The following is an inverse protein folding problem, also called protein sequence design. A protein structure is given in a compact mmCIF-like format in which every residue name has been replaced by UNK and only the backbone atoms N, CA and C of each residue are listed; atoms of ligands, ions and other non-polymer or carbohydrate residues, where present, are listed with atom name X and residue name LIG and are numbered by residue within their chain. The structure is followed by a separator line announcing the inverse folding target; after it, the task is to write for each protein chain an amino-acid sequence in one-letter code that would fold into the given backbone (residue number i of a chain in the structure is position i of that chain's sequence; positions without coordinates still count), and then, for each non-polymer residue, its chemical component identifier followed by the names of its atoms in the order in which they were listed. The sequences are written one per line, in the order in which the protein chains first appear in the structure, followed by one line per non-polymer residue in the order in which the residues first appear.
data_IF_538396737249
#
_entry.id   IF_538396737249
#
_cell.length_a   1.000
_cell.length_b   1.000
_cell.length_c   1.000
_cell.angle_alpha   90.00
_cell.angle_beta   90.00
_cell.angle_gamma   90.00
#
_symmetry.space_group_name_H-M   'P 1'
#
loop_
_entity.id
_entity.type
_entity.pdbx_description
1 polymer ?
#
# COMPACT_ATOMS: atom_id res chain seq x y z
N UNK A 1 -10.79 29.48 -1.74
CA UNK A 1 -9.87 28.67 -2.72
C UNK A 1 -9.52 29.31 -4.06
N UNK A 2 -8.05 29.47 -3.67
CA UNK A 2 -7.29 30.39 -5.17
C UNK A 2 -7.60 29.43 -6.28
N UNK A 3 -8.13 29.33 -7.57
CA UNK A 3 -8.05 28.01 -8.24
C UNK A 3 -6.80 28.15 -8.47
N UNK A 4 -6.36 26.62 -8.40
CA UNK A 4 -4.91 26.18 -8.87
C UNK A 4 -5.66 25.66 -9.94
N UNK A 5 -4.44 26.45 -11.43
CA UNK A 5 -5.09 26.29 -12.62
C UNK A 5 -5.09 24.96 -13.16
N UNK A 6 -6.09 24.43 -13.41
CA UNK A 6 -6.00 23.11 -14.72
C UNK A 6 -4.86 22.82 -15.67
N UNK A 7 -3.86 22.62 -15.32
CA UNK A 7 -2.38 22.91 -15.54
C UNK A 7 -2.97 21.82 -17.35
N UNK A 8 -3.29 22.20 -18.44
CA UNK A 8 -3.81 21.76 -19.41
C UNK A 8 -2.97 20.87 -20.16
N UNK A 9 -1.73 21.06 -19.46
CA UNK A 9 -0.02 20.51 -20.39
C UNK A 9 0.29 19.20 -19.64
N UNK A 10 -0.37 18.64 -18.70
CA UNK A 10 -0.06 17.50 -17.92
C UNK A 10 0.11 16.58 -18.91
N UNK A 11 -1.45 16.09 -20.09
CA UNK A 11 -1.55 14.97 -20.57
C UNK A 11 -0.69 15.07 -21.84
N UNK A 12 -0.74 16.21 -22.71
CA UNK A 12 0.19 16.48 -23.75
C UNK A 12 1.75 16.13 -23.38
N UNK A 13 2.33 16.63 -21.89
CA UNK A 13 3.73 15.80 -21.66
C UNK A 13 3.64 14.37 -21.57
N UNK A 14 2.56 13.79 -20.65
CA UNK A 14 2.65 12.21 -20.46
C UNK A 14 2.98 11.93 -22.03
N UNK A 15 1.95 12.37 -23.03
CA UNK A 15 1.82 11.89 -24.27
C UNK A 15 3.25 11.67 -25.08
N UNK A 16 3.55 13.03 -25.15
CA UNK A 16 5.01 13.38 -25.66
C UNK A 16 5.99 12.34 -25.50
N UNK A 17 6.41 12.18 -23.69
CA UNK A 17 7.19 11.28 -23.40
C UNK A 17 6.94 9.65 -23.65
N UNK A 18 5.82 9.46 -23.71
CA UNK A 18 5.19 7.82 -23.94
C UNK A 18 5.98 7.98 -25.74
N UNK A 19 5.89 9.08 -26.49
CA UNK A 19 5.90 9.33 -27.76
C UNK A 19 7.58 8.94 -28.32
N UNK A 20 8.41 9.61 -26.82
CA UNK A 20 9.62 9.90 -27.14
C UNK A 20 10.58 8.69 -26.83
N UNK A 21 9.79 7.75 -25.62
CA UNK A 21 10.30 6.16 -25.25
C UNK A 21 10.00 5.53 -26.89
N UNK A 22 9.09 5.50 -27.45
CA UNK A 22 8.64 4.64 -28.65
C UNK A 22 9.45 5.19 -29.74
N UNK A 23 9.35 6.48 -29.80
CA UNK A 23 10.04 7.00 -31.40
C UNK A 23 11.98 7.17 -31.26
N UNK A 24 12.21 7.51 -30.22
CA UNK A 24 13.52 7.84 -30.30
C UNK A 24 14.38 7.33 -29.56
N UNK A 25 15.47 6.24 -30.36
CA UNK A 25 16.31 5.44 -29.81
C UNK A 25 16.80 5.61 -28.73
N UNK A 26 17.54 6.73 -28.35
CA UNK A 26 18.00 7.11 -27.07
C UNK A 26 17.70 7.44 -26.07
N UNK A 27 16.00 7.70 -25.80
CA UNK A 27 15.28 7.83 -25.09
C UNK A 27 14.72 6.21 -24.72
N UNK A 28 14.48 5.79 -25.90
CA UNK A 28 14.52 4.14 -25.34
C UNK A 28 15.27 3.01 -24.84
N UNK A 29 16.50 3.80 -25.15
CA UNK A 29 18.01 2.87 -24.61
C UNK A 29 17.72 3.16 -23.14
N UNK A 30 17.95 4.65 -22.61
CA UNK A 30 17.80 4.67 -20.93
C UNK A 30 16.86 4.64 -20.44
N UNK A 31 15.54 4.37 -20.82
CA UNK A 31 14.39 3.87 -20.26
C UNK A 31 14.65 2.69 -20.05
N UNK A 32 15.26 1.85 -21.10
CA UNK A 32 15.19 0.12 -20.63
C UNK A 32 16.57 -0.11 -19.64
N UNK A 33 17.59 0.58 -19.63
CA UNK A 33 18.08 0.74 -19.10
C UNK A 33 18.10 1.07 -17.46
N UNK A 34 17.32 2.41 -16.79
CA UNK A 34 17.00 2.62 -15.75
C UNK A 34 15.96 2.49 -15.24
N UNK A 35 14.86 1.89 -16.27
CA UNK A 35 13.33 1.79 -15.64
C UNK A 35 13.05 -0.11 -16.24
N UNK A 36 13.35 -0.46 -17.24
CA UNK A 36 12.40 -1.66 -17.76
C UNK A 36 13.19 -2.99 -16.90
N UNK A 37 15.17 -2.44 -17.03
CA UNK A 37 15.61 -3.44 -16.49
C UNK A 37 15.84 -3.93 -15.35
N UNK A 38 15.96 -2.51 -14.15
CA UNK A 38 16.00 -2.98 -12.79
C UNK A 38 14.08 -3.86 -12.53
N UNK A 39 13.35 -3.57 -12.72
CA UNK A 39 12.00 -4.31 -12.92
C UNK A 39 11.76 -6.08 -13.52
N UNK A 40 12.47 -6.00 -14.65
CA UNK A 40 12.87 -7.31 -15.06
C UNK A 40 13.70 -8.08 -13.66
N UNK A 41 14.76 -7.03 -13.73
CA UNK A 41 15.70 -7.94 -12.37
C UNK A 41 15.25 -8.43 -11.02
N UNK A 42 14.36 -7.03 -11.05
CA UNK A 42 13.60 -8.16 -9.80
C UNK A 42 12.35 -9.27 -9.78
N UNK A 43 12.12 -9.39 -11.56
CA UNK A 43 10.85 -10.31 -11.22
C UNK A 43 11.72 -11.55 -11.87
N UNK A 44 13.38 -11.31 -11.76
CA UNK A 44 13.99 -12.90 -11.55
C UNK A 44 15.02 -12.94 -10.34
N UNK A 45 14.89 -12.08 -9.15
CA UNK A 45 15.81 -11.86 -8.37
C UNK A 45 17.08 -11.33 -8.32
N UNK A 46 17.49 -10.94 -9.36
CA UNK A 46 18.26 -10.86 -9.40
C UNK A 46 19.24 -9.92 -9.12
N UNK A 47 20.78 -9.99 -8.72
CA UNK A 47 21.27 -8.52 -8.14
C UNK A 47 20.92 -6.82 -8.79
N UNK A 48 20.53 -6.92 -9.99
CA UNK A 48 20.10 -6.12 -11.06
C UNK A 48 18.95 -5.27 -9.81
N UNK A 49 18.38 -5.98 -9.64
CA UNK A 49 16.49 -5.49 -8.54
C UNK A 49 16.95 -4.23 -8.05
N UNK A 50 18.25 -3.27 -7.86
CA UNK A 50 18.60 -1.81 -6.94
C UNK A 50 17.65 -0.59 -7.60
N UNK A 51 17.24 0.10 -6.99
CA UNK A 51 16.93 1.16 -7.29
C UNK A 51 17.78 2.35 -7.70
N UNK A 52 18.02 2.93 -8.51
CA UNK A 52 19.01 3.72 -9.13
C UNK A 52 18.33 5.54 -8.89
N UNK A 53 19.12 6.65 -9.29
CA UNK A 53 18.88 7.76 -8.34
C UNK A 53 18.00 8.42 -10.10
N UNK A 54 17.51 7.89 -10.94
CA UNK A 54 16.72 8.70 -11.98
C UNK A 54 15.60 7.94 -11.78
N UNK A 55 15.19 6.50 -11.52
CA UNK A 55 14.26 5.84 -11.09
C UNK A 55 13.24 6.41 -9.67
N UNK A 56 14.21 6.99 -8.94
CA UNK A 56 14.17 6.98 -7.41
C UNK A 56 13.45 8.39 -7.57
N UNK A 57 14.05 9.61 -8.16
CA UNK A 57 13.67 10.67 -8.73
C UNK A 57 12.43 10.94 -9.69
N UNK A 58 11.99 9.88 -10.42
CA UNK A 58 11.15 10.09 -11.30
C UNK A 58 9.97 9.63 -10.32
N UNK A 59 10.02 8.12 -10.26
CA UNK A 59 9.27 7.43 -9.29
C UNK A 59 8.27 8.56 -8.00
N UNK A 60 9.27 9.33 -7.14
CA UNK A 60 9.22 10.45 -6.46
C UNK A 60 8.10 11.73 -6.89
N UNK A 61 8.44 12.03 -8.39
CA UNK A 61 7.56 12.85 -9.37
C UNK A 61 6.23 12.36 -9.63
N UNK A 62 6.25 11.26 -10.02
CA UNK A 62 5.32 10.27 -10.52
C UNK A 62 4.20 9.93 -9.53
N UNK A 63 4.78 9.70 -8.15
CA UNK A 63 3.78 9.76 -7.20
C UNK A 63 3.20 10.91 -6.29
N UNK A 64 4.21 12.20 -6.54
CA UNK A 64 3.51 13.69 -6.21
C UNK A 64 2.40 13.88 -7.49
N UNK A 65 2.40 13.97 -8.80
CA UNK A 65 1.45 14.00 -9.45
C UNK A 65 0.29 13.38 -9.07
N UNK A 66 0.20 11.82 -8.73
CA UNK A 66 -0.88 11.06 -8.84
C UNK A 66 -1.21 11.80 -7.22
N UNK A 67 -0.42 11.88 -6.19
CA UNK A 67 -1.08 12.71 -4.71
C UNK A 67 -2.10 13.64 -5.13
N UNK A 68 -1.88 14.49 -5.88
CA UNK A 68 -2.54 15.58 -6.80
C UNK A 68 -3.95 15.45 -6.94
N UNK A 69 -3.55 14.41 -8.06
CA UNK A 69 -4.75 13.54 -9.33
C UNK A 69 -5.63 12.87 -7.75
N UNK A 70 -5.36 12.23 -6.82
CA UNK A 70 -6.22 11.22 -5.65
C UNK A 70 -6.59 12.59 -4.97
N UNK A 71 -6.49 13.44 -4.47
CA UNK A 71 -6.70 14.70 -3.80
C UNK A 71 -8.05 15.58 -4.66
N UNK A 72 -7.45 16.31 -6.00
CA UNK A 72 -9.10 16.48 -6.58
C UNK A 72 -10.10 15.47 -6.74
N UNK A 73 -9.57 14.31 -7.38
CA UNK A 73 -10.59 13.56 -7.29
C UNK A 73 -11.91 13.19 -6.46
N UNK A 74 -11.01 12.73 -5.27
CA UNK A 74 -11.36 12.43 -3.75
C UNK A 74 -12.24 13.93 -3.08
N UNK A 75 -11.77 15.47 -3.69
CA UNK A 75 -12.54 16.13 -3.28
C UNK A 75 -13.66 16.72 -4.32
N UNK A 76 -13.98 16.18 -5.70
CA UNK A 76 -14.99 16.02 -6.59
C UNK A 76 -16.04 15.20 -5.72
N UNK A 77 -15.25 14.10 -5.87
CA UNK A 77 -16.48 13.08 -4.93
C UNK A 77 -17.11 13.35 -3.76
N UNK A 78 -16.52 14.53 -3.08
CA UNK A 78 -16.98 14.77 -1.87
C UNK A 78 -16.67 14.08 -0.56
N UNK A 79 -15.43 13.23 -0.87
CA UNK A 79 -15.07 12.44 0.91
C UNK A 79 -14.48 13.18 1.47
N UNK A 80 -14.50 12.99 2.58
CA UNK A 80 -14.48 13.63 3.87
C UNK A 80 -12.88 12.90 4.06
N UNK A 81 -11.66 13.26 3.88
CA UNK A 81 -10.82 12.73 3.92
C UNK A 81 -9.85 12.84 5.63
N UNK A 82 -10.49 12.45 6.24
CA UNK A 82 -10.26 12.58 8.12
C UNK A 82 -9.55 11.23 8.24
N UNK A 83 -9.33 11.56 9.98
CA UNK A 83 -8.72 10.58 10.64
C UNK A 83 -9.12 8.88 10.23
N UNK A 84 -10.50 8.93 10.03
CA UNK A 84 -11.72 7.36 9.92
C UNK A 84 -11.13 6.91 8.26
N UNK A 85 -10.55 8.18 7.34
CA UNK A 85 -10.14 7.86 5.78
C UNK A 85 -9.32 7.42 6.24
N UNK A 86 -8.26 7.83 7.10
CA UNK A 86 -6.87 7.05 7.17
C UNK A 86 -6.47 5.83 7.70
N UNK A 87 -7.60 5.93 8.26
CA UNK A 87 -7.44 3.81 8.95
C UNK A 87 -8.30 2.99 8.40
N UNK A 88 -9.36 3.41 7.51
CA UNK A 88 -9.98 2.56 6.73
C UNK A 88 -8.74 2.27 5.19
N UNK A 89 -8.33 2.98 4.88
CA UNK A 89 -6.67 2.67 4.40
C UNK A 89 -6.19 1.71 4.57
N UNK A 90 -5.52 1.53 6.20
CA UNK A 90 -5.17 0.63 6.60
C UNK A 90 -4.86 -0.53 5.71
N UNK A 91 -6.01 -1.65 5.79
CA UNK A 91 -6.44 -2.96 5.00
C UNK A 91 -5.57 -2.83 3.81
N UNK A 92 -5.91 -1.43 2.72
CA UNK A 92 -5.47 -1.28 1.96
C UNK A 92 -3.49 -1.60 1.26
N UNK A 93 -2.93 -0.89 2.64
CA UNK A 93 -1.74 -0.59 2.81
C UNK A 93 -1.32 -1.89 2.83
N UNK A 94 -1.63 -2.69 4.21
CA UNK A 94 -1.08 -4.17 4.27
C UNK A 94 -1.59 -5.14 3.07
N UNK A 95 -2.68 -4.86 2.06
CA UNK A 95 -2.84 -5.20 1.07
C UNK A 95 -1.63 -5.31 0.24
N UNK A 96 -1.18 -4.18 0.20
CA UNK A 96 -0.05 -4.14 -0.88
C UNK A 96 1.23 -4.62 -0.55
N UNK A 97 1.73 -5.05 0.58
CA UNK A 97 2.72 -5.35 1.05
C UNK A 97 2.12 -7.30 0.83
N UNK A 98 1.28 -7.64 0.72
CA UNK A 98 0.97 -8.95 1.03
C UNK A 98 1.05 -9.16 -1.09
N UNK A 99 0.48 -8.48 -1.84
CA UNK A 99 -0.14 -8.48 -3.04
C UNK A 99 1.51 -8.50 -3.61
N UNK A 100 2.31 -8.02 -2.92
CA UNK A 100 4.03 -8.54 -3.69
C UNK A 100 4.66 -9.61 -3.41
N UNK A 101 4.10 -10.01 -1.96
CA UNK A 101 4.85 -11.25 -1.72
C UNK A 101 4.31 -12.71 -2.47
N UNK A 102 2.84 -12.42 -2.86
CA UNK A 102 1.95 -13.35 -3.86
C UNK A 102 2.83 -12.97 -5.22
N UNK A 103 3.20 -12.24 -5.19
CA UNK A 103 4.47 -12.50 -6.80
C UNK A 103 5.87 -12.77 -6.14
N UNK A 104 6.76 -13.02 -5.00
CA UNK A 104 7.92 -12.73 -4.67
C UNK A 104 7.37 -14.56 -4.41
N UNK A 105 6.70 -15.00 -4.28
CA UNK A 105 6.12 -16.40 -4.11
C UNK A 105 5.80 -17.05 -5.04
N UNK A 106 6.09 -16.41 -6.76
CA UNK A 106 5.55 -16.98 -7.70
C UNK A 106 4.44 -17.49 -8.17
N UNK A 107 3.39 -16.92 -7.18
CA UNK A 107 1.96 -17.08 -7.25
C UNK A 107 1.36 -16.83 -8.95
N UNK A 108 2.29 -16.05 -9.56
CA UNK A 108 1.59 -15.64 -10.92
C UNK A 108 2.66 -15.99 -11.66
N UNK A 109 2.11 -16.31 -12.94
CA UNK A 109 2.90 -16.31 -14.30
C UNK A 109 3.41 -15.20 -15.00
N UNK A 110 4.52 -15.12 -15.54
CA UNK A 110 4.43 -13.72 -16.94
C UNK A 110 3.30 -13.89 -18.20
N UNK A 111 2.49 -12.32 -18.47
CA UNK A 111 2.68 -11.91 -17.99
C UNK A 111 2.40 -11.20 -17.10
N UNK A 112 1.26 -11.77 -16.39
CA UNK A 112 0.79 -11.53 -14.93
C UNK A 112 1.39 -10.92 -14.02
N UNK A 113 2.65 -11.81 -13.76
CA UNK A 113 3.26 -11.37 -12.82
C UNK A 113 4.24 -9.77 -12.66
N UNK A 114 4.50 -9.34 -14.00
CA UNK A 114 4.94 -7.73 -13.91
C UNK A 114 3.98 -6.94 -13.47
N UNK A 115 2.91 -7.13 -13.55
CA UNK A 115 1.90 -6.16 -12.44
C UNK A 115 1.74 -5.81 -11.11
N UNK A 116 2.33 -7.24 -10.46
CA UNK A 116 2.40 -7.32 -9.34
C UNK A 116 4.12 -6.71 -8.56
N UNK A 117 4.65 -5.88 -9.88
CA UNK A 117 6.31 -5.69 -9.38
C UNK A 117 6.28 -3.83 -9.08
N UNK A 118 7.01 -3.43 -7.68
CA UNK A 118 6.92 -2.33 -7.96
C UNK A 118 7.46 -1.45 -8.87
N UNK A 119 6.84 -0.42 -9.22
CA UNK A 119 5.84 0.55 -8.77
C UNK A 119 4.67 0.30 -9.35
N UNK A 120 4.32 -0.65 -10.71
CA UNK A 120 2.91 -0.89 -10.98
C UNK A 120 1.83 -1.55 -10.03
N UNK A 121 2.23 -2.08 -8.96
CA UNK A 121 1.49 -3.05 -7.72
C UNK A 121 0.36 -1.60 -7.12
N UNK A 122 1.54 -1.00 -7.09
CA UNK A 122 0.81 0.41 -6.15
C UNK A 122 0.13 1.34 -6.79
N UNK A 123 0.22 1.03 -8.32
CA UNK A 123 -0.79 1.79 -9.24
C UNK A 123 -1.89 0.91 -9.52
N UNK A 124 -1.80 -0.01 -9.64
CA UNK A 124 -3.09 -0.77 -9.61
C UNK A 124 -3.63 -0.96 -8.34
N UNK A 125 -3.27 -0.63 -7.04
CA UNK A 125 -3.60 -0.76 -5.96
C UNK A 125 -4.51 0.85 -5.82
N UNK A 126 -4.05 1.78 -6.70
CA UNK A 126 -4.57 3.11 -6.52
C UNK A 126 -6.10 2.73 -7.21
N UNK A 127 -5.80 2.57 -8.34
CA UNK A 127 -6.66 2.06 -9.40
C UNK A 127 -8.04 1.41 -9.06
N UNK A 128 -7.74 0.17 -8.30
CA UNK A 128 -8.77 -0.75 -7.60
C UNK A 128 -9.09 0.16 -6.25
N UNK A 129 -8.85 1.37 -5.46
CA UNK A 129 -8.99 1.51 -4.38
C UNK A 129 -10.11 2.90 -4.88
N UNK A 130 -9.62 3.70 -6.32
CA UNK A 130 -10.54 4.56 -6.43
C UNK A 130 -11.75 3.96 -7.12
N UNK A 131 -11.96 3.08 -8.02
CA UNK A 131 -12.98 2.32 -8.21
C UNK A 131 -13.79 1.26 -7.15
N UNK A 132 -13.42 1.06 -6.09
CA UNK A 132 -14.23 0.80 -4.99
C UNK A 132 -15.18 2.01 -4.59
N UNK A 133 -13.96 2.96 -4.08
CA UNK A 133 -14.69 4.42 -3.46
C UNK A 133 -15.38 4.97 -4.23
N UNK A 134 -15.66 4.65 -5.76
CA UNK A 134 -16.77 5.48 -7.03
C UNK A 134 -17.54 4.77 -7.06
N UNK A 135 -17.56 2.90 -6.92
CA UNK A 135 -18.56 2.41 -6.16
C UNK A 135 -19.46 2.62 -5.08
N UNK A 136 -18.83 2.87 -4.21
CA UNK A 136 -19.61 3.31 -2.71
C UNK A 136 -20.49 4.57 -3.12
N UNK A 137 -19.42 5.55 -3.55
CA UNK A 137 -20.18 6.73 -4.33
C UNK A 137 -21.56 6.36 -4.69
N UNK A 138 -21.18 5.66 -5.86
CA UNK A 138 -22.84 4.94 -6.77
C UNK A 138 -23.54 4.61 -5.52
N UNK A 139 -23.36 3.95 -4.50
CA UNK A 139 -24.09 3.72 -3.94
C UNK A 139 -24.78 3.52 -2.84
N UNK A 140 -24.22 4.85 -2.43
CA UNK A 140 -24.73 6.08 -1.58
C UNK A 140 -25.86 6.62 -1.95
N UNK A 141 -25.61 7.18 -3.62
CA UNK A 141 -26.52 7.57 -4.34
C UNK A 141 -27.92 6.86 -5.04
N UNK A 142 -27.52 5.67 -5.15
CA UNK A 142 -28.49 4.78 -5.78
C UNK A 142 -29.65 4.09 -4.91
N UNK A 143 -31.07 4.42 -5.25
CA UNK A 143 -32.59 4.86 -4.79
C UNK A 143 -32.61 3.02 -4.42
N UNK A 144 -32.01 1.97 -5.19
CA UNK A 144 -32.49 0.92 -4.65
C UNK A 144 -32.23 0.23 -3.11
N UNK A 145 -33.15 -0.48 -2.23
CA UNK A 145 -33.30 -1.55 -1.26
C UNK A 145 -32.06 -1.80 -0.89
N UNK A 146 -31.68 -1.51 0.21
CA UNK A 146 -29.97 -2.07 0.85
C UNK A 146 -29.88 -3.23 0.96
N UNK A 147 -30.99 -4.13 0.91
CA UNK A 147 -31.18 -5.71 0.92
C UNK A 147 -30.50 -5.95 -0.67
N UNK A 148 -30.66 -5.12 -1.51
CA UNK A 148 -31.17 -5.83 -3.26
C UNK A 148 -29.39 -5.51 -3.44
N UNK A 149 -29.05 -4.08 -2.98
CA UNK A 149 -27.43 -3.87 -3.10
C UNK A 149 -26.81 -4.66 -2.47
N UNK A 150 -27.19 -5.38 -1.38
CA UNK A 150 -25.81 -6.05 -0.53
C UNK A 150 -26.02 -7.51 -1.04
N UNK A 151 -27.17 -8.14 -1.64
CA UNK A 151 -27.58 -9.90 -2.57
C UNK A 151 -26.57 -9.09 -3.67
N UNK A 152 -26.68 -8.40 -4.55
CA UNK A 152 -25.65 -7.70 -5.93
C UNK A 152 -24.31 -7.82 -5.55
N UNK A 153 -23.95 -7.38 -4.55
CA UNK A 153 -22.41 -7.13 -4.23
C UNK A 153 -22.09 -8.84 -3.61
N UNK A 154 -22.82 -9.04 -2.98
CA UNK A 154 -22.07 -11.07 -2.55
C UNK A 154 -22.07 -11.78 -4.11
N UNK A 155 -23.15 -11.42 -4.34
CA UNK A 155 -23.35 -12.50 -6.06
C UNK A 155 -22.11 -11.60 -6.50
N UNK A 156 -21.96 -10.47 -6.85
CA UNK A 156 -20.79 -10.38 -7.91
C UNK A 156 -19.39 -10.38 -7.17
N UNK A 157 -18.94 -10.64 -6.10
CA UNK A 157 -18.19 -11.21 -5.31
C UNK A 157 -17.48 -12.64 -5.55
N UNK A 158 -18.98 -13.69 -4.97
CA UNK A 158 -18.51 -14.68 -5.03
C UNK A 158 -18.64 -15.01 -6.41
N UNK A 159 -19.32 -14.73 -7.53
CA UNK A 159 -19.59 -14.95 -9.22
C UNK A 159 -18.04 -14.37 -9.87
N UNK A 160 -17.62 -12.87 -9.32
CA UNK A 160 -16.85 -12.79 -10.00
C UNK A 160 -14.91 -13.52 -9.78
N UNK A 161 -15.11 -13.96 -8.60
CA UNK A 161 -14.13 -14.76 -7.83
C UNK A 161 -14.28 -16.83 -8.45
N UNK A 162 -15.30 -17.39 -9.14
CA UNK A 162 -16.22 -18.50 -9.59
C UNK A 162 -15.67 -18.58 -11.15
N UNK A 163 -15.72 -16.87 -11.47
CA UNK A 163 -15.12 -16.82 -12.60
C UNK A 163 -13.59 -17.00 -13.27
N UNK A 164 -13.45 -16.16 -12.18
CA UNK A 164 -11.52 -16.31 -12.33
C UNK A 164 -11.07 -17.68 -11.96
N UNK A 165 -11.44 -18.06 -11.04
CA UNK A 165 -10.96 -19.40 -10.84
C UNK A 165 -11.41 -20.25 -11.78
N UNK A 166 -12.48 -19.98 -12.79
CA UNK A 166 -12.70 -21.13 -13.79
C UNK A 166 -12.02 -21.16 -14.96
N UNK A 167 -11.10 -19.82 -14.98
CA UNK A 167 -10.62 -19.71 -16.25
C UNK A 167 -8.77 -19.40 -16.19
N UNK A 168 -8.45 -19.24 -14.86
CA UNK A 168 -7.19 -18.55 -14.35
C UNK A 168 -6.75 -20.20 -13.69
N UNK A 169 -6.44 -20.91 -14.80
CA UNK A 169 -5.18 -22.26 -13.89
C UNK A 169 -4.98 -21.61 -12.35
N UNK A 170 -4.36 -22.93 -11.77
CA UNK A 170 -3.60 -22.45 -10.70
C UNK A 170 -4.45 -23.19 -8.93
N UNK A 171 -3.33 -23.49 -8.18
CA UNK A 171 -3.87 -24.09 -6.59
C UNK A 171 -4.51 -22.20 -5.91
N UNK A 172 -5.17 -21.96 -6.65
CA UNK A 172 -6.52 -20.75 -6.36
C UNK A 172 -7.24 -21.72 -5.03
N UNK A 173 -7.68 -20.71 -4.03
CA UNK A 173 -8.86 -20.74 -2.90
C UNK A 173 -10.01 -21.52 -3.86
N UNK A 174 -10.49 -22.71 -3.02
CA UNK A 174 -11.71 -23.45 -3.88
C UNK A 174 -13.01 -22.33 -3.91
N UNK A 175 -13.66 -22.10 -4.95
CA UNK A 175 -15.22 -21.03 -4.63
C UNK A 175 -15.88 -21.45 -3.40
N UNK A 176 -16.01 -22.65 -3.11
CA UNK A 176 -16.80 -22.81 -1.88
C UNK A 176 -16.18 -22.27 -0.50
N UNK A 177 -14.98 -22.23 -0.72
CA UNK A 177 -14.48 -21.72 0.76
C UNK A 177 -14.50 -19.97 0.55
N UNK A 178 -14.19 -19.66 -0.49
CA UNK A 178 -14.44 -18.20 -0.98
C UNK A 178 -15.54 -17.77 -0.66
N UNK A 179 -16.97 -18.40 -0.89
CA UNK A 179 -18.17 -18.04 -0.78
C UNK A 179 -18.37 -18.03 0.57
N UNK A 180 -18.21 -19.30 1.68
CA UNK A 180 -17.75 -19.26 3.08
C UNK A 180 -17.54 -18.05 3.68
N UNK A 181 -16.27 -17.65 3.00
CA UNK A 181 -16.00 -16.36 3.57
C UNK A 181 -16.75 -14.75 2.99
N UNK A 182 -16.81 -14.82 2.28
CA UNK A 182 -18.17 -14.07 1.74
C UNK A 182 -18.96 -13.77 2.48
N UNK A 183 -19.91 -14.82 2.64
CA UNK A 183 -21.07 -14.89 3.32
C UNK A 183 -20.96 -14.82 5.04
N UNK A 184 -19.80 -15.21 5.09
CA UNK A 184 -19.90 -14.81 6.86
C UNK A 184 -19.29 -13.09 7.18
N UNK A 185 -18.13 -12.89 5.81
CA UNK A 185 -18.10 -11.14 5.75
C UNK A 185 -19.14 -10.53 5.97
N UNK A 186 -20.23 -10.90 4.92
CA UNK A 186 -21.24 -10.08 5.13
C UNK A 186 -22.19 -9.87 6.03
N UNK A 187 -22.53 -11.14 6.47
CA UNK A 187 -23.22 -11.58 7.34
C UNK A 187 -23.29 -10.74 8.69
N UNK A 188 -21.61 -10.83 9.16
CA UNK A 188 -21.27 -9.88 10.32
C UNK A 188 -20.95 -8.49 9.97
N UNK A 189 -20.71 -8.07 8.60
CA UNK A 189 -21.26 -6.30 8.25
C UNK A 189 -22.10 -5.91 8.50
N UNK A 190 -23.86 -6.93 7.86
CA UNK A 190 -24.92 -6.63 8.50
C UNK A 190 -25.55 -6.40 9.67
N UNK A 191 -24.89 -7.37 10.50
CA UNK A 191 -24.98 -7.32 11.77
C UNK A 191 -24.39 -5.80 13.09
N UNK A 192 -23.57 -5.83 12.31
CA UNK A 192 -22.88 -4.73 13.35
C UNK A 192 -23.05 -2.98 12.43
N UNK A 193 -23.04 -3.38 11.24
CA UNK A 193 -23.25 -1.83 10.53
C UNK A 193 -24.74 -1.58 9.69
N UNK A 194 -25.33 -2.95 9.46
CA UNK A 194 -26.61 -2.85 8.73
C UNK A 194 -26.22 -2.42 7.28
N UNK A 195 -27.02 -1.17 7.23
CA UNK A 195 -26.92 -0.90 6.03
C UNK A 195 -26.11 0.55 5.70
N UNK A 196 -24.97 0.97 6.58
CA UNK A 196 -24.39 2.07 6.84
C UNK A 196 -23.29 2.07 5.72
N UNK A 197 -22.59 0.51 5.53
CA UNK A 197 -21.43 0.73 4.51
C UNK A 197 -22.23 1.22 3.13
N UNK A 198 -23.41 0.45 2.74
CA UNK A 198 -23.77 1.03 1.65
C UNK A 198 -24.22 2.59 1.36
N UNK A 199 -24.03 3.51 2.44
CA UNK A 199 -24.31 4.85 2.60
C UNK A 199 -22.84 5.49 2.52
N UNK A 200 -22.29 4.94 3.13
CA UNK A 200 -20.49 5.74 3.76
C UNK A 200 -19.77 4.92 2.75
N UNK A 201 -19.13 5.84 1.97
CA UNK A 201 -18.36 5.53 1.01
C UNK A 201 -17.03 5.12 1.69
N UNK A 202 -16.64 5.68 2.13
CA UNK A 202 -14.71 5.12 3.50
C UNK A 202 -15.21 3.93 3.68
N UNK A 203 -16.49 3.81 4.61
CA UNK A 203 -16.78 2.60 5.81
C UNK A 203 -17.16 1.66 4.48
N UNK A 204 -17.78 1.65 2.90
CA UNK A 204 -17.50 0.89 2.00
C UNK A 204 -16.22 0.16 1.85
N UNK A 205 -15.36 1.31 1.38
CA UNK A 205 -14.04 1.15 0.56
C UNK A 205 -13.11 0.49 2.03
N UNK A 206 -13.48 0.73 3.44
CA UNK A 206 -12.14 0.14 4.24
C UNK A 206 -12.96 -1.67 4.64
N UNK A 207 -14.03 -2.00 4.24
CA UNK A 207 -14.89 -3.11 4.27
C UNK A 207 -14.13 -3.92 3.00
N UNK A 208 -14.53 -3.58 2.22
CA UNK A 208 -14.01 -4.01 0.92
C UNK A 208 -13.07 -4.16 0.67
N UNK A 209 -11.41 -3.17 1.14
CA UNK A 209 -10.36 -3.79 1.07
C UNK A 209 -9.94 -4.50 2.20
N UNK A 210 -10.53 -4.63 2.90
CA UNK A 210 -10.36 -5.89 4.05
C UNK A 210 -10.50 -7.27 3.84
N UNK A 211 -11.55 -7.29 2.68
CA UNK A 211 -12.16 -8.41 2.34
C UNK A 211 -11.28 -9.23 1.39
N UNK A 212 -10.58 -8.02 0.45
CA UNK A 212 -9.45 -8.42 -0.48
C UNK A 212 -8.00 -8.92 0.28
N UNK A 213 -8.09 -7.68 1.24
CA UNK A 213 -6.95 -8.40 2.36
C UNK A 213 -7.15 -9.84 2.55
N UNK A 214 -8.39 -10.25 3.12
CA UNK A 214 -8.36 -11.83 3.40
C UNK A 214 -8.41 -12.71 2.55
N UNK A 215 -8.93 -12.84 1.10
CA UNK A 215 -8.03 -13.16 0.05
C UNK A 215 -7.05 -13.06 -0.32
N UNK A 216 -6.39 -12.44 -0.04
CA UNK A 216 -4.45 -12.22 -0.49
C UNK A 216 -3.78 -13.02 0.44
N UNK A 217 -4.13 -12.51 1.58
CA UNK A 217 -3.72 -13.60 2.67
C UNK A 217 -3.97 -15.24 2.88
N UNK A 218 -5.02 -15.65 2.29
CA UNK A 218 -5.48 -17.07 2.10
C UNK A 218 -5.22 -17.39 0.92
N UNK A 219 -5.02 -16.99 -0.03
CA UNK A 219 -3.46 -17.46 -1.13
C UNK A 219 -2.46 -17.66 -0.55
N UNK A 220 -1.96 -16.44 0.42
CA UNK A 220 -0.71 -16.50 0.41
C UNK A 220 -0.12 -18.02 1.48
N UNK A 221 -1.01 -17.85 2.73
CA UNK A 221 -1.07 -19.10 3.38
C UNK A 221 -1.15 -20.38 2.68
N UNK A 222 -1.31 -20.86 1.29
CA UNK A 222 -1.36 -22.03 0.75
C UNK A 222 0.53 -22.41 0.86
N UNK A 223 1.51 -21.07 1.03
CA UNK A 223 2.77 -21.88 0.84
C UNK A 223 3.54 -22.18 2.49
N UNK A 224 4.59 -22.76 2.12
CA UNK A 224 5.34 -23.20 3.36
C UNK A 224 5.64 -22.31 4.08
N UNK A 225 5.64 -21.78 5.76
CA UNK A 225 6.63 -21.00 6.65
C UNK A 225 7.70 -21.73 7.05
N UNK A 226 8.36 -21.05 6.42
CA UNK A 226 10.15 -21.35 7.16
C UNK A 226 10.13 -20.81 8.20
N UNK A 227 9.70 -19.46 8.24
CA UNK A 227 10.41 -18.54 9.70
C UNK A 227 9.19 -17.67 10.00
N UNK A 228 8.72 -18.38 10.62
CA UNK A 228 7.57 -17.69 11.54
C UNK A 228 7.99 -17.10 12.69
N UNK A 229 8.69 -16.70 13.09
CA UNK A 229 9.55 -16.13 13.88
C UNK A 229 9.84 -14.41 14.15
N UNK A 230 9.85 -14.22 12.60
CA UNK A 230 9.90 -12.83 11.99
C UNK A 230 8.88 -11.97 12.34
N UNK A 231 7.67 -12.99 12.24
CA UNK A 231 6.41 -12.18 12.53
C UNK A 231 6.56 -11.28 13.88
N UNK A 232 6.58 -12.43 14.75
CA UNK A 232 6.30 -11.99 16.54
C UNK A 232 7.54 -11.15 17.18
N UNK A 233 8.76 -11.39 16.57
CA UNK A 233 10.12 -10.40 16.51
C UNK A 233 9.94 -9.29 16.16
N UNK A 234 9.31 -9.11 14.64
CA UNK A 234 9.05 -7.74 14.24
C UNK A 234 7.74 -7.06 14.86
N UNK A 235 6.66 -7.40 15.21
CA UNK A 235 5.68 -7.10 16.02
C UNK A 235 6.19 -6.59 17.42
N UNK A 236 7.02 -7.24 18.31
CA UNK A 236 7.69 -7.26 19.55
C UNK A 236 8.32 -5.95 19.21
N UNK A 237 9.91 -5.95 18.23
CA UNK A 237 10.35 -4.64 18.21
C UNK A 237 9.72 -3.47 18.08
N UNK A 238 8.89 -3.37 17.26
CA UNK A 238 7.72 -2.10 16.54
C UNK A 238 6.84 -1.58 18.12
N UNK A 239 6.08 -2.78 18.59
CA UNK A 239 5.31 -2.43 20.07
C UNK A 239 6.48 -1.47 21.03
N UNK A 240 7.42 -2.17 21.17
CA UNK A 240 8.24 -1.60 22.20
C UNK A 240 8.52 -0.05 22.02
N UNK A 241 8.94 -0.05 20.53
CA UNK A 241 9.88 1.23 20.55
C UNK A 241 8.24 2.07 19.93
N UNK A 242 7.35 1.70 19.83
CA UNK A 242 6.46 2.37 19.44
C UNK A 242 5.77 3.00 21.08
N UNK A 243 5.93 1.94 22.07
CA UNK A 243 5.48 2.21 23.50
C UNK A 243 6.27 3.30 23.94
N UNK A 244 7.76 3.36 23.50
CA UNK A 244 9.22 3.97 24.39
C UNK A 244 8.79 5.43 23.81
N UNK A 245 8.15 5.73 22.25
CA UNK A 245 7.57 6.88 21.61
C UNK A 245 6.58 7.30 22.15
N UNK A 246 5.39 6.62 22.66
CA UNK A 246 4.33 6.70 23.29
C UNK A 246 4.33 7.66 25.10
N UNK A 247 5.30 6.48 25.60
CA UNK A 247 5.97 7.12 26.64
C UNK A 247 6.57 8.74 27.42
N UNK A 248 7.67 8.40 26.36
CA UNK A 248 8.20 10.00 25.88
C UNK A 248 7.35 11.10 25.62
N UNK A 249 6.66 10.54 24.29
CA UNK A 249 5.70 11.75 24.20
C UNK A 249 5.16 12.48 25.31
N UNK A 250 4.83 11.85 26.71
CA UNK A 250 3.71 12.05 27.24
C UNK A 250 4.45 13.30 27.95
N UNK A 251 5.69 13.27 28.14
CA UNK A 251 6.20 14.23 28.94
C UNK A 251 7.16 15.61 28.22
N UNK A 252 6.81 15.77 26.67
CA UNK A 252 7.38 16.83 25.63
C UNK A 252 5.49 17.29 25.39
N UNK A 253 5.03 16.55 24.78
CA UNK A 253 3.81 16.81 24.07
C UNK A 253 3.01 15.43 23.50
N UNK A 254 1.89 15.28 23.91
CA UNK A 254 1.15 14.18 23.58
C UNK A 254 0.87 13.73 22.14
N UNK A 255 1.20 12.79 22.26
CA UNK A 255 0.87 12.51 20.04
C UNK A 255 -0.50 12.20 20.22
N UNK A 256 -1.11 12.10 19.45
CA UNK A 256 -2.62 11.53 18.50
C UNK A 256 -2.14 9.87 18.21
N UNK A 257 -3.60 9.46 18.29
CA UNK A 257 -3.48 7.54 18.06
C UNK A 257 -2.96 7.84 16.60
N UNK A 258 -2.97 8.53 15.69
CA UNK A 258 -2.54 8.64 13.84
C UNK A 258 -1.35 8.76 13.79
N UNK A 259 -0.02 9.17 14.45
CA UNK A 259 0.96 9.32 14.63
C UNK A 259 1.55 8.20 15.13
N UNK A 260 1.04 7.53 16.28
CA UNK A 260 1.80 6.55 17.18
C UNK A 260 1.40 5.18 15.92
N UNK A 261 0.59 5.44 15.05
CA UNK A 261 0.46 4.39 14.02
C UNK A 261 1.38 4.06 13.04
N UNK A 262 1.81 6.15 12.96
CA UNK A 262 2.85 6.22 11.53
C UNK A 262 4.50 5.26 12.79
N UNK A 263 4.84 6.13 13.20
CA UNK A 263 5.85 5.47 14.28
C UNK A 263 5.82 3.40 14.60
N UNK A 264 4.68 3.10 14.49
CA UNK A 264 4.29 1.70 14.31
C UNK A 264 4.77 0.70 13.18
N UNK A 265 4.04 1.82 11.98
CA UNK A 265 4.20 1.09 10.91
C UNK A 265 5.73 1.10 10.51
N UNK A 266 6.32 2.66 10.52
CA UNK A 266 7.93 2.41 10.03
C UNK A 266 8.80 1.57 10.99
N UNK A 267 8.49 1.42 12.23
CA UNK A 267 9.21 0.33 13.27
C UNK A 267 8.87 -0.91 12.35
N UNK A 268 7.47 -1.44 11.95
CA UNK A 268 7.60 -2.53 11.52
C UNK A 268 8.75 -3.02 10.27
N UNK A 269 8.73 -1.79 9.43
CA UNK A 269 9.46 -1.77 8.22
C UNK A 269 10.94 -1.81 8.82
N UNK A 270 11.93 -1.06 9.60
CA UNK A 270 12.59 -0.62 9.82
C UNK A 270 13.06 -2.14 10.99
N UNK A 271 12.53 -2.95 11.57
CA UNK A 271 12.64 -3.84 13.00
C UNK A 271 12.40 -5.03 11.11
N UNK A 272 12.04 -5.49 10.28
CA UNK A 272 11.60 -6.28 9.85
C UNK A 272 13.29 -6.02 8.40
N UNK A 273 13.53 -5.14 8.22
CA UNK A 273 15.31 -4.55 7.52
C UNK A 273 16.18 -5.06 8.20
N UNK A 274 15.88 -4.27 9.44
CA UNK A 274 17.00 -5.14 11.05
C UNK A 274 16.96 -6.85 10.78
N UNK A 275 16.08 -6.95 10.84
CA UNK A 275 16.15 -8.46 11.22
C UNK A 275 16.47 -9.57 10.01
N UNK A 276 16.07 -9.16 8.77
CA UNK A 276 16.38 -9.46 7.71
C UNK A 276 17.45 -9.61 7.32
N UNK A 277 18.81 -8.78 7.74
CA UNK A 277 19.51 -8.22 7.13
C UNK A 277 20.88 -8.98 7.92
N UNK A 278 20.23 -9.06 9.35
CA UNK A 278 21.44 -9.27 10.18
C UNK A 278 21.33 -11.04 10.60
N UNK A 279 19.93 -10.77 10.44
CA UNK A 279 19.85 -12.52 10.96
C UNK A 279 19.31 -13.81 9.89
N UNK A 280 18.48 -13.24 8.89
CA UNK A 280 17.99 -13.72 7.59
C UNK A 280 19.12 -13.96 6.28
N UNK A 281 20.57 -12.27 6.47
CA UNK A 281 21.02 -12.66 5.17
C UNK A 281 20.10 -12.26 3.53
N UNK A 282 19.08 -11.38 4.16
CA UNK A 282 18.71 -10.23 3.37
C UNK A 282 19.54 -9.07 2.92
N UNK A 283 19.44 -8.95 1.33
CA UNK A 283 20.18 -7.28 1.08
C UNK A 283 18.77 -6.05 1.19
N UNK A 284 19.45 -4.97 1.15
CA UNK A 284 19.16 -3.65 1.22
C UNK A 284 18.66 -3.34 -0.36
N UNK A 285 17.69 -3.05 -0.70
CA UNK A 285 17.19 -2.38 -2.16
C UNK A 285 17.45 -0.83 -2.69
N UNK A 286 17.23 0.13 -1.56
CA UNK A 286 17.21 0.95 -1.53
C UNK A 286 18.57 1.85 -1.51
N UNK A 287 18.95 3.05 -1.83
CA UNK A 287 19.89 3.73 -1.93
C UNK A 287 19.93 4.65 -0.66
N UNK A 288 19.48 5.50 -0.15
CA UNK A 288 19.55 5.39 1.20
C UNK A 288 20.08 4.91 2.36
N UNK A 289 18.96 3.88 2.82
CA UNK A 289 19.27 2.82 3.60
C UNK A 289 20.77 1.91 3.65
N UNK A 290 20.86 1.51 2.70
CA UNK A 290 21.82 0.59 1.96
C UNK A 290 23.35 1.49 2.52
N UNK A 291 23.27 2.88 2.44
CA UNK A 291 25.11 3.62 2.61
C UNK A 291 25.03 3.53 4.19
N UNK A 292 23.73 4.12 4.96
CA UNK A 292 23.69 3.94 6.38
C UNK A 292 24.39 2.42 6.51
N UNK A 293 23.92 1.40 6.21
CA UNK A 293 23.79 -0.46 6.46
C UNK A 293 25.55 -0.56 6.54
N UNK A 294 25.91 0.23 5.20
CA UNK A 294 26.96 -0.21 5.16
C UNK A 294 28.43 0.67 6.07
N UNK A 295 28.09 1.82 6.05
CA UNK A 295 28.78 2.87 7.04
C UNK A 295 28.95 2.06 8.55
N UNK A 296 27.47 1.36 8.88
CA UNK A 296 27.53 0.85 10.65
C UNK A 296 27.90 -0.78 10.59
N UNK A 297 27.53 -1.65 9.29
CA UNK A 297 27.84 -2.54 9.61
C UNK A 297 26.84 -3.44 9.74
N UNK A 298 25.94 -2.91 10.01
CA UNK A 298 24.24 -3.69 11.10
C UNK A 298 23.26 -2.77 10.59
N UNK A 299 22.28 -3.25 10.29
CA UNK A 299 20.91 -2.68 9.89
C UNK A 299 19.82 -2.50 11.00
N UNK A 300 20.75 -2.36 12.29
CA UNK A 300 19.95 -1.87 13.42
C UNK A 300 19.90 -0.04 13.51
N UNK A 301 21.00 0.46 12.64
CA UNK A 301 20.76 1.72 12.24
C UNK A 301 19.08 2.23 11.81
N UNK A 302 18.52 1.40 11.19
CA UNK A 302 17.44 1.74 10.47
C UNK A 302 16.44 1.69 11.77
N UNK A 303 16.26 2.08 12.35
CA UNK A 303 15.32 1.84 13.84
C UNK A 303 15.67 3.59 14.03
N UNK A 304 16.78 3.79 14.92
CA UNK A 304 16.78 5.18 14.82
C UNK A 304 16.82 6.34 13.57
N UNK A 305 16.86 5.55 12.46
CA UNK A 305 16.61 6.78 11.53
C UNK A 305 15.55 6.91 11.00
N UNK A 306 14.34 5.62 11.33
CA UNK A 306 13.11 5.65 11.06
C UNK A 306 12.42 6.76 12.16
N UNK A 307 13.21 6.51 13.36
CA UNK A 307 12.24 7.48 14.21
C UNK A 307 12.92 9.03 14.08
N UNK A 308 13.78 9.42 13.75
CA UNK A 308 14.19 10.70 13.05
C UNK A 308 13.30 11.06 11.79
N UNK A 309 13.27 10.24 10.98
CA UNK A 309 12.11 10.57 9.62
C UNK A 309 11.04 10.86 9.94
N UNK A 310 9.95 9.79 10.67
CA UNK A 310 8.97 10.28 11.11
C UNK A 310 9.21 11.38 12.22
N UNK A 311 10.03 11.19 13.25
CA UNK A 311 9.69 12.96 14.64
C UNK A 311 9.71 13.96 13.13
N UNK A 312 10.57 14.14 12.15
CA UNK A 312 10.99 15.02 11.55
C UNK A 312 9.74 15.08 10.39
N UNK A 313 8.83 14.52 9.90
CA UNK A 313 7.46 14.70 9.12
C UNK A 313 6.73 15.02 9.95
N UNK A 314 5.92 14.43 10.68
CA UNK A 314 5.07 14.68 12.24
C UNK A 314 5.66 16.05 12.19
N UNK A 315 6.60 17.01 12.55
CA UNK A 315 6.96 18.19 13.04
C UNK A 315 6.73 18.97 11.49
N UNK A 316 6.80 18.56 10.33
CA UNK A 316 6.64 19.14 9.14
C UNK A 316 5.19 19.44 9.00
N UNK A 317 4.77 17.93 9.54
CA UNK A 317 3.18 17.91 9.36
C UNK A 317 2.61 19.17 10.31
N UNK A 318 2.24 19.11 11.44
CA UNK A 318 2.35 20.16 12.53
C UNK A 318 2.47 21.25 12.11
N UNK A 319 4.26 21.88 11.52
CA UNK A 319 3.66 23.29 10.97
C UNK A 319 3.04 23.90 9.80
N UNK A 320 2.84 22.69 8.76
CA UNK A 320 2.16 23.21 7.89
C UNK A 320 0.35 23.01 8.43
N UNK A 321 0.13 22.06 9.14
CA UNK A 321 -1.54 22.63 9.92
C UNK A 321 -1.62 23.88 10.51
N UNK A 322 -0.60 24.39 11.56
CA UNK A 322 -0.38 25.58 11.81
C UNK A 322 -0.60 27.30 10.61
N UNK A 323 -0.31 26.51 9.69
CA UNK A 323 -0.35 27.52 8.32
C UNK A 323 -1.48 27.45 8.18
N UNK A 324 -2.51 26.94 8.53
CA UNK A 324 -3.68 26.75 8.05
C UNK A 324 -4.38 25.75 6.42
N UNK A 325 -3.28 25.08 6.29
CA UNK A 325 -3.37 24.03 5.31
C UNK A 325 -4.52 23.12 5.52
N UNK A 326 -5.70 23.01 4.31
CA UNK A 326 -6.72 22.01 3.96
C UNK A 326 -6.39 20.29 5.13
N UNK A 327 -7.17 20.47 6.15
CA UNK A 327 -7.18 19.51 6.65
C UNK A 327 -7.54 17.99 6.07
N UNK A 328 -7.94 18.02 5.22
CA UNK A 328 -7.98 16.74 4.46
C UNK A 328 -6.57 16.31 3.37
N UNK A 329 -5.99 18.02 3.07
CA UNK A 329 -4.78 17.25 2.55
C UNK A 329 -3.58 16.66 3.41
N UNK A 330 -3.84 17.19 4.89
CA UNK A 330 -2.67 16.35 5.76
C UNK A 330 -3.28 14.81 5.74
N UNK A 331 -4.58 14.78 6.27
CA UNK A 331 -5.02 12.84 6.11
C UNK A 331 -4.58 12.60 5.09
N UNK A 332 -4.49 12.86 3.70
CA UNK A 332 -4.07 12.40 2.57
C UNK A 332 -2.54 11.98 2.57
N UNK A 333 -1.56 13.44 3.12
CA UNK A 333 -0.22 12.58 3.56
C UNK A 333 -0.15 11.83 4.47
N UNK A 334 -0.90 12.01 5.56
CA UNK A 334 -0.72 11.02 6.68
C UNK A 334 -0.93 9.25 6.13
N UNK A 335 -1.71 9.24 5.21
CA UNK A 335 -1.93 7.98 4.89
C UNK A 335 -0.90 7.39 3.90
N UNK A 336 -0.17 8.18 2.91
CA UNK A 336 1.10 8.18 2.37
C UNK A 336 1.94 8.00 3.38
N UNK A 337 2.30 8.56 3.96
CA UNK A 337 3.18 8.34 4.86
C UNK A 337 3.31 6.84 5.87
N UNK A 338 1.89 6.50 5.79
CA UNK A 338 1.53 5.24 6.49
C UNK A 338 2.12 4.29 5.45
N UNK A 339 1.70 4.52 3.97
CA UNK A 339 2.02 3.41 3.15
C UNK A 339 3.46 3.17 2.60
N UNK A 340 4.31 4.27 3.29
CA UNK A 340 5.92 4.08 2.66
C UNK A 340 6.40 3.35 4.10
N UNK A 341 5.55 2.58 5.40
CA UNK A 341 6.49 1.83 6.40
C UNK A 341 5.23 0.92 6.18
N UNK A 342 4.06 0.73 6.38
CA UNK A 342 3.31 -0.96 6.60
C UNK A 342 3.37 -1.29 5.22
N UNK A 343 3.34 -0.89 3.96
CA UNK A 343 3.54 -1.58 2.68
C UNK A 343 4.79 -2.48 2.98
N UNK A 344 5.93 -1.60 2.95
CA UNK A 344 7.17 -2.10 3.04
C UNK A 344 7.65 -3.45 3.72
N UNK A 345 7.36 -3.01 5.40
CA UNK A 345 7.46 -3.56 6.31
C UNK A 345 6.16 -5.19 6.43
N UNK A 346 4.89 -4.57 5.81
CA UNK A 346 4.75 -6.03 5.44
C UNK A 346 4.97 -6.73 4.51
N UNK A 347 6.02 -6.21 3.15
CA UNK A 347 6.43 -7.24 2.78
C UNK A 347 7.37 -8.03 3.05
N UNK A 348 8.53 -7.29 3.68
CA UNK A 348 9.89 -7.93 3.94
C UNK A 348 9.60 -8.71 5.76
N UNK A 349 8.30 -8.54 6.27
CA UNK A 349 7.89 -10.10 6.94
C UNK A 349 7.78 -11.29 6.24
N UNK A 350 6.60 -10.59 5.69
CA UNK A 350 5.87 -12.19 4.92
C UNK A 350 7.04 -12.53 4.12
N UNK A 351 7.72 -11.70 2.94
CA UNK A 351 8.95 -12.42 2.11
C UNK A 351 9.91 -13.36 3.31
N UNK A 352 10.63 -12.57 4.07
CA UNK A 352 10.96 -13.54 5.24
C UNK A 352 10.85 -15.08 5.77
N UNK A 353 8.97 -14.60 5.98
CA UNK A 353 8.65 -15.57 6.70
C UNK A 353 8.16 -17.01 5.87
N UNK A 354 7.65 -16.39 4.46
CA UNK A 354 7.96 -17.76 3.54
C UNK A 354 9.13 -17.98 2.80
N UNK A 355 10.30 -17.34 2.91
CA UNK A 355 11.80 -17.46 2.29
C UNK A 355 11.67 -17.36 0.94
N UNK A 356 11.20 -16.30 0.57
CA UNK A 356 11.19 -15.79 -0.44
C UNK A 356 11.45 -14.52 -1.40
#
# INVERSE_FOLDING_TARGET
MKNIPKNQYIPGIAIALFLAVWLIPQVNDFWNEFFVNPIMADSKGEAGAKYNIYNTVAYGLGFFVLFMAINELLTRWKIELSEKFVFSCIPLLILGGVARVLEDADTFEPPIQYFFISPLIYGILVLYSLLVIALGVWLSKSDLPSLTKGLGLVSFTIGGYGLWWYFAPGDWIHPSSWALIVFSFTALTAEFYKGKPLRDPILFFGISSTLTLILAYSTLAKNEILNPEILWNTLIIASILTFVVWFFSWFIMPLKPIYLLLYFGHFIDGGATFLGIDTYGYTEKHVLPDLFIDYFGSAIVMLPLKFLVVTGVITALEVEKKKGEDPGMVALLLMFLLALGLGPGTRDILRIMFGT
#
